data_IF_106099416542
#
_entry.id   IF_106099416542
#
_cell.length_a   1.000
_cell.length_b   1.000
_cell.length_c   1.000
_cell.angle_alpha   90.00
_cell.angle_beta   90.00
_cell.angle_gamma   90.00
#
_symmetry.space_group_name_H-M   'P 1'
#
loop_
_entity.id
_entity.type
_entity.pdbx_description
1 polymer ?
#
# COMPACT_ATOMS: atom_id res chain seq x y z
N UNK A 1 -24.71 0.95 3.17
CA UNK A 1 -23.33 0.73 2.39
C UNK A 1 -22.28 1.09 4.04
N UNK A 2 -21.62 0.60 4.32
CA UNK A 2 -20.78 1.38 5.45
C UNK A 2 -19.68 2.16 5.19
N UNK A 3 -19.45 2.77 5.45
CA UNK A 3 -17.98 3.68 5.51
C UNK A 3 -16.72 2.78 5.43
N UNK A 4 -15.64 2.39 4.61
CA UNK A 4 -14.74 2.08 4.65
C UNK A 4 -13.58 2.50 5.96
N UNK A 5 -13.34 1.40 6.36
CA UNK A 5 -12.60 1.98 7.92
C UNK A 5 -10.74 1.72 7.75
N UNK A 6 -10.20 2.51 7.94
CA UNK A 6 -8.83 2.73 7.45
C UNK A 6 -8.18 1.61 8.57
N UNK A 7 -7.43 0.58 8.19
CA UNK A 7 -7.04 -0.06 9.08
C UNK A 7 -4.90 0.17 9.64
N UNK A 8 -4.34 0.97 8.70
CA UNK A 8 -2.87 1.15 8.53
C UNK A 8 -2.97 2.13 7.35
N UNK A 9 -2.16 2.93 7.36
CA UNK A 9 -1.42 3.62 6.91
C UNK A 9 -0.02 3.26 7.22
N UNK A 10 0.78 2.70 5.95
CA UNK A 10 2.36 2.93 5.79
C UNK A 10 2.87 3.40 4.67
N UNK A 11 4.27 4.00 4.91
CA UNK A 11 5.13 4.87 4.24
C UNK A 11 6.46 4.16 3.58
N UNK A 12 7.42 4.02 2.86
CA UNK A 12 8.38 3.99 2.09
C UNK A 12 9.06 4.90 1.61
N UNK A 13 9.89 5.24 1.91
CA UNK A 13 10.97 6.62 1.05
C UNK A 13 11.79 6.23 0.87
N UNK A 14 12.44 5.90 -0.31
CA UNK A 14 13.95 5.26 -1.02
C UNK A 14 14.16 6.37 -1.86
N UNK A 15 16.18 6.55 -1.81
CA UNK A 15 16.71 7.72 -2.27
C UNK A 15 17.84 7.08 -3.00
N UNK A 16 18.04 6.65 -4.41
CA UNK A 16 19.09 5.95 -4.81
C UNK A 16 18.99 5.45 -6.12
N UNK A 17 19.90 4.33 -6.67
CA UNK A 17 19.35 4.12 -7.78
C UNK A 17 18.63 2.86 -7.53
N UNK A 18 17.84 3.01 -9.12
CA UNK A 18 16.94 1.93 -8.75
C UNK A 18 16.09 1.76 -9.95
N UNK A 19 15.09 0.33 -10.66
CA UNK A 19 14.17 0.49 -11.76
C UNK A 19 12.87 0.70 -11.11
N UNK A 20 12.29 1.83 -11.75
CA UNK A 20 10.93 1.77 -11.29
C UNK A 20 10.17 1.31 -12.26
N UNK A 21 10.48 0.88 -13.51
CA UNK A 21 9.90 -0.52 -13.70
C UNK A 21 10.01 -1.97 -13.23
N UNK A 22 10.75 -1.70 -12.54
CA UNK A 22 10.78 -3.21 -12.09
C UNK A 22 10.60 -3.26 -10.58
N UNK A 23 10.22 -2.22 -10.16
CA UNK A 23 9.39 -1.97 -8.85
C UNK A 23 7.91 -2.00 -8.94
N UNK A 24 7.42 -1.12 -9.98
CA UNK A 24 5.83 -1.75 -10.82
C UNK A 24 5.58 -2.81 -10.47
N UNK A 25 6.31 -3.20 -11.37
CA UNK A 25 5.94 -4.83 -11.46
C UNK A 25 6.03 -5.95 -10.43
N UNK A 26 7.26 -5.78 -9.85
CA UNK A 26 6.96 -6.69 -8.66
C UNK A 26 5.61 -6.69 -7.69
N UNK A 27 5.36 -5.16 -7.39
CA UNK A 27 4.26 -4.86 -6.35
C UNK A 27 3.07 -5.11 -7.13
N UNK A 28 2.70 -4.75 -8.70
CA UNK A 28 1.45 -5.26 -9.62
C UNK A 28 1.68 -7.00 -9.24
N UNK A 29 2.71 -7.35 -9.36
CA UNK A 29 2.18 -9.09 -9.23
C UNK A 29 2.04 -9.41 -7.71
N UNK A 30 2.81 -9.42 -6.93
CA UNK A 30 2.08 -9.46 -5.46
C UNK A 30 0.78 -8.93 -4.97
N UNK A 31 0.06 -7.58 -5.84
CA UNK A 31 -1.21 -7.51 -6.07
C UNK A 31 -2.29 -8.77 -6.63
N UNK A 32 -1.96 -8.89 -7.73
CA UNK A 32 -2.45 -10.04 -8.24
C UNK A 32 -2.29 -11.20 -7.57
N UNK A 33 -1.11 -12.04 -7.14
CA UNK A 33 -1.10 -12.95 -6.59
C UNK A 33 -1.87 -13.24 -5.56
N UNK A 34 -1.67 -12.04 -4.24
CA UNK A 34 -2.95 -11.87 -3.17
C UNK A 34 -4.33 -11.97 -3.59
N UNK A 35 -4.79 -12.18 -4.67
CA UNK A 35 -6.05 -11.48 -5.36
C UNK A 35 -6.89 -10.45 -5.51
N UNK A 36 -5.88 -9.30 -5.49
CA UNK A 36 -6.64 -7.66 -5.33
C UNK A 36 -6.55 -7.59 -6.64
N UNK A 37 -7.52 -6.64 -7.10
CA UNK A 37 -7.97 -6.63 -8.41
C UNK A 37 -8.49 -5.09 -8.46
N UNK A 38 -9.15 -4.66 -9.58
CA UNK A 38 -9.63 -3.33 -9.95
C UNK A 38 -10.61 -2.94 -8.27
N UNK A 39 -10.97 -1.72 -8.06
CA UNK A 39 -12.08 -1.15 -7.15
C UNK A 39 -13.04 -2.01 -7.58
N UNK A 40 -13.33 -2.22 -8.93
CA UNK A 40 -14.57 -2.98 -9.34
C UNK A 40 -14.17 -4.14 -9.94
N UNK A 41 -14.65 -5.18 -9.11
CA UNK A 41 -13.60 -6.36 -8.91
C UNK A 41 -14.01 -7.08 -10.78
N UNK A 42 -14.77 -6.49 -11.20
CA UNK A 42 -14.62 -7.34 -13.09
C UNK A 42 -13.20 -6.66 -13.75
N UNK A 43 -12.71 -4.99 -13.02
CA UNK A 43 -11.49 -4.42 -13.80
C UNK A 43 -10.29 -4.75 -13.50
N UNK A 44 -9.84 -5.14 -14.34
CA UNK A 44 -7.92 -5.98 -14.51
C UNK A 44 -7.34 -4.63 -14.32
N UNK A 45 -7.64 -3.48 -14.26
CA UNK A 45 -6.87 -2.34 -14.59
C UNK A 45 -6.97 -1.27 -13.00
N UNK A 46 -6.20 -1.48 -12.44
CA UNK A 46 -5.54 -0.97 -11.04
C UNK A 46 -5.04 0.75 -10.90
N UNK A 47 -4.43 0.66 -12.08
CA UNK A 47 -4.28 2.53 -11.98
C UNK A 47 -5.45 3.37 -12.02
N UNK A 48 -5.61 4.21 -11.17
CA UNK A 48 -6.52 5.15 -11.63
C UNK A 48 -5.84 6.73 -11.77
N UNK A 49 -4.53 6.77 -11.27
CA UNK A 49 -4.17 7.67 -12.15
C UNK A 49 -2.38 7.88 -12.49
N UNK A 50 -2.06 8.34 -13.68
CA UNK A 50 -0.49 8.48 -14.13
C UNK A 50 -0.77 9.57 -14.35
N UNK A 51 0.25 10.56 -13.25
CA UNK A 51 1.01 11.94 -14.12
C UNK A 51 2.32 11.81 -14.07
N UNK A 52 3.04 12.50 -15.22
CA UNK A 52 4.56 12.77 -15.83
C UNK A 52 4.64 14.11 -15.49
N UNK A 53 5.85 14.78 -15.09
CA UNK A 53 5.99 15.87 -15.29
C UNK A 53 7.57 16.55 -15.12
N UNK A 54 8.15 16.97 -16.44
CA UNK A 54 9.25 17.39 -16.52
C UNK A 54 9.86 18.51 -16.00
N UNK A 55 10.86 18.58 -15.04
CA UNK A 55 11.54 19.46 -14.00
C UNK A 55 12.57 20.43 -15.12
N UNK A 56 12.74 21.15 -15.04
CA UNK A 56 13.42 22.56 -16.01
C UNK A 56 14.65 21.96 -15.86
N UNK A 57 15.78 20.96 -15.20
CA UNK A 57 16.52 20.41 -15.11
C UNK A 57 16.66 18.73 -15.61
N UNK A 58 15.57 18.35 -16.51
CA UNK A 58 15.13 17.00 -17.26
C UNK A 58 14.56 15.69 -16.29
N UNK A 59 14.94 16.39 -14.82
CA UNK A 59 14.46 15.16 -14.16
C UNK A 59 12.95 15.11 -14.23
N UNK A 60 12.45 14.06 -14.27
CA UNK A 60 11.01 13.59 -14.03
C UNK A 60 10.52 13.60 -12.90
N UNK A 61 9.26 13.55 -12.48
CA UNK A 61 8.41 13.81 -11.04
C UNK A 61 6.88 13.00 -11.79
N UNK A 62 7.03 12.10 -10.84
CA UNK A 62 5.59 10.80 -11.72
C UNK A 62 4.57 10.77 -9.78
N UNK A 63 3.59 10.37 -10.63
CA UNK A 63 2.93 10.65 -9.75
C UNK A 63 1.80 9.10 -9.93
N UNK A 64 1.65 7.86 -9.34
CA UNK A 64 0.94 6.91 -9.34
C UNK A 64 -0.20 6.53 -8.56
N UNK A 65 -1.10 6.35 -8.60
CA UNK A 65 -2.00 6.04 -7.75
C UNK A 65 -2.67 4.34 -8.24
N UNK A 66 -2.69 3.44 -7.40
CA UNK A 66 -3.25 2.36 -7.69
C UNK A 66 -4.61 2.08 -6.54
N UNK A 67 -5.59 1.76 -6.90
CA UNK A 67 -6.78 1.99 -6.08
C UNK A 67 -7.40 0.00 -6.48
N UNK A 68 -7.12 -1.03 -5.35
CA UNK A 68 -7.23 -2.26 -5.34
C UNK A 68 -8.05 -2.43 -4.52
N UNK A 69 -9.06 -3.67 -5.22
CA UNK A 69 -9.83 -4.20 -4.10
C UNK A 69 -10.19 -5.59 -3.83
N UNK A 70 -10.37 -6.33 -2.64
CA UNK A 70 -10.43 -7.93 -2.63
C UNK A 70 -11.40 -8.00 -2.28
N UNK A 71 -12.55 -8.92 -2.53
CA UNK A 71 -13.57 -9.62 -2.17
C UNK A 71 -13.25 -10.85 -1.18
N UNK A 72 -13.22 -10.67 0.10
CA UNK A 72 -12.71 -11.68 1.09
C UNK A 72 -13.84 -12.62 2.08
N UNK A 73 -15.21 -12.08 1.72
CA UNK A 73 -16.25 -12.92 2.12
C UNK A 73 -17.78 -12.09 1.13
N UNK A 74 -18.77 -12.36 1.50
CA UNK A 74 -20.03 -11.69 1.09
C UNK A 74 -20.35 -10.56 2.23
N UNK A 75 -19.15 -10.22 3.28
CA UNK A 75 -20.13 -9.61 4.22
C UNK A 75 -18.53 -8.46 4.61
N UNK A 76 -17.47 -8.86 3.67
CA UNK A 76 -16.35 -7.79 3.91
C UNK A 76 -15.37 -7.84 2.47
N UNK A 77 -14.45 -6.54 2.42
CA UNK A 77 -14.42 -5.74 0.91
C UNK A 77 -12.66 -5.48 1.64
N UNK A 78 -12.01 -6.13 1.36
CA UNK A 78 -10.51 -5.39 1.79
C UNK A 78 -10.01 -4.44 0.29
N UNK A 79 -9.67 -3.12 0.93
CA UNK A 79 -9.88 -2.10 0.09
C UNK A 79 -7.95 -1.88 0.29
N UNK A 80 -6.65 -1.68 -0.78
CA UNK A 80 -5.42 -1.20 -0.21
C UNK A 80 -4.95 -0.64 -1.86
N UNK A 81 -4.99 0.87 -1.06
CA UNK A 81 -4.38 1.82 -2.00
C UNK A 81 -3.32 1.85 -2.03
N UNK A 82 -2.12 2.20 -3.15
CA UNK A 82 -1.09 2.63 -3.26
C UNK A 82 -0.47 3.49 -4.28
N UNK A 83 0.03 4.47 -3.55
CA UNK A 83 0.31 5.74 -4.00
C UNK A 83 1.66 5.91 -3.91
N UNK A 84 2.15 5.89 -5.46
CA UNK A 84 3.42 6.65 -5.69
C UNK A 84 3.61 8.00 -6.29
N UNK A 85 4.73 8.34 -5.38
CA UNK A 85 5.58 9.67 -5.56
C UNK A 85 7.02 9.21 -5.90
N UNK A 86 7.18 9.74 -7.04
CA UNK A 86 8.69 9.94 -7.79
C UNK A 86 9.49 10.87 -8.08
N UNK A 87 10.18 11.36 -7.41
CA UNK A 87 10.94 12.45 -7.49
C UNK A 87 12.18 12.75 -8.26
N UNK A 88 12.23 13.49 -8.85
CA UNK A 88 13.44 13.93 -9.61
C UNK A 88 14.22 12.71 -10.77
N UNK A 89 13.59 11.91 -11.07
CA UNK A 89 14.00 10.43 -12.13
C UNK A 89 14.30 10.94 -13.31
N UNK A 90 15.69 10.16 -13.10
CA UNK A 90 16.74 10.49 -14.05
C UNK A 90 17.32 8.82 -14.69
N UNK A 91 16.98 9.15 -15.91
CA UNK A 91 17.77 7.67 -16.44
C UNK A 91 19.22 7.45 -16.17
N UNK A 92 19.53 6.21 -16.17
CA UNK A 92 21.08 5.80 -15.61
C UNK A 92 20.95 4.39 -15.95
N UNK A 93 22.50 4.10 -16.20
CA UNK A 93 22.70 2.94 -16.93
C UNK A 93 24.12 2.05 -15.74
N UNK A 94 23.34 1.13 -15.38
CA UNK A 94 24.78 0.17 -14.37
C UNK A 94 24.99 -1.33 -14.99
N UNK A 95 26.18 -1.76 -14.93
CA UNK A 95 26.51 -3.13 -15.25
C UNK A 95 26.22 -3.95 -14.04
N UNK A 96 25.49 -4.87 -14.42
CA UNK A 96 24.99 -6.14 -13.65
C UNK A 96 25.47 -7.24 -13.96
N UNK A 97 26.69 -8.22 -13.25
CA UNK A 97 26.85 -9.61 -13.66
C UNK A 97 27.34 -9.24 -15.49
N UNK A 98 27.97 -8.19 -16.00
CA UNK A 98 28.51 -8.06 -16.85
C UNK A 98 27.09 -7.65 -17.71
N UNK A 99 26.35 -7.42 -17.91
CA UNK A 99 25.32 -6.86 -18.64
C UNK A 99 24.85 -5.60 -18.28
N UNK A 100 24.42 -4.75 -19.30
CA UNK A 100 24.25 -3.28 -19.12
C UNK A 100 22.58 -3.41 -19.03
N UNK A 101 22.27 -2.60 -17.66
CA UNK A 101 20.92 -2.41 -17.04
C UNK A 101 20.46 -1.02 -17.22
N UNK A 102 19.57 -1.20 -17.77
CA UNK A 102 19.02 0.36 -17.45
C UNK A 102 18.15 1.08 -16.35
N UNK A 103 18.22 1.78 -15.39
CA UNK A 103 18.01 2.14 -13.89
C UNK A 103 17.61 3.48 -14.59
N UNK A 104 17.35 3.78 -12.99
CA UNK A 104 16.70 5.06 -12.68
C UNK A 104 17.34 6.08 -11.46
N UNK A 105 17.74 7.09 -11.35
CA UNK A 105 18.14 7.95 -9.99
C UNK A 105 17.39 8.70 -9.97
N UNK A 106 16.96 8.54 -8.25
CA UNK A 106 15.77 9.32 -8.14
C UNK A 106 15.45 9.29 -6.29
N UNK A 107 14.34 9.87 -6.44
CA UNK A 107 13.70 9.44 -4.84
C UNK A 107 12.09 9.02 -5.12
N UNK A 108 12.27 7.83 -4.71
CA UNK A 108 10.64 7.05 -4.72
C UNK A 108 10.19 7.42 -3.31
N UNK A 109 8.77 7.74 -3.09
CA UNK A 109 7.56 7.64 -1.98
C UNK A 109 6.92 7.37 -2.07
N UNK A 110 6.87 5.78 -1.85
CA UNK A 110 5.76 4.97 -1.43
C UNK A 110 4.51 4.85 -0.38
N UNK A 111 3.06 5.30 -0.22
CA UNK A 111 2.27 4.98 0.42
C UNK A 111 1.42 4.23 0.52
N UNK A 112 1.40 3.17 1.50
CA UNK A 112 0.15 1.82 1.65
C UNK A 112 -1.34 2.34 2.40
N UNK A 113 -2.15 2.22 1.99
CA UNK A 113 -3.44 2.79 2.84
C UNK A 113 -4.50 1.13 2.71
N UNK A 114 -4.72 0.48 4.08
CA UNK A 114 -5.59 -0.40 4.14
C UNK A 114 -6.99 -0.15 4.54
N UNK A 115 -7.61 -0.15 3.92
CA UNK A 115 -9.14 -0.24 4.48
C UNK A 115 -9.94 -1.29 5.01
N UNK A 116 -10.74 -1.72 5.75
CA UNK A 116 -11.51 -2.71 6.24
C UNK A 116 -13.11 -1.99 5.26
N UNK A 117 -13.97 -2.71 4.23
CA UNK A 117 -15.15 -2.55 4.28
C UNK A 117 -16.11 -3.69 4.76
N UNK A 118 -17.03 -3.41 5.79
CA UNK A 118 -17.78 -4.06 6.25
C UNK A 118 -19.55 -3.77 5.56
N UNK A 119 -19.90 -5.25 5.06
CA UNK A 119 -21.24 -5.29 4.31
C UNK A 119 -21.13 -3.98 2.99
N UNK A 120 -20.18 -4.47 1.85
CA UNK A 120 -20.35 -3.97 0.94
C UNK A 120 -21.47 -3.60 -0.01
N UNK A 121 -22.29 -4.67 0.40
CA UNK A 121 -23.51 -4.90 -0.98
C UNK A 121 -24.93 -3.80 0.08
N UNK A 122 -24.56 -3.58 0.91
CA UNK A 122 -25.43 -2.67 1.63
C UNK A 122 -26.71 -3.02 2.26
N UNK A 123 -26.50 -4.57 2.28
CA UNK A 123 -27.91 -5.32 2.11
C UNK A 123 -28.54 -5.34 3.86
N UNK A 124 -27.86 -4.92 4.84
CA UNK A 124 -28.17 -4.94 6.07
C UNK A 124 -28.59 -3.35 6.51
N UNK A 125 -28.50 -2.34 5.67
CA UNK A 125 -29.01 -0.93 5.67
C UNK A 125 -30.71 -1.21 5.14
N UNK A 126 -30.92 -2.14 4.44
CA UNK A 126 -31.99 -2.52 3.63
C UNK A 126 -33.66 -3.15 4.36
N UNK A 127 -32.90 -3.85 5.72
CA UNK A 127 -33.68 -4.69 6.53
C UNK A 127 -34.52 -3.73 7.61
N UNK A 128 -36.08 -3.87 7.43
CA UNK A 128 -37.15 -2.96 7.99
C UNK A 128 -36.79 -2.98 9.60
N UNK A 129 -36.23 -4.04 10.54
CA UNK A 129 -36.17 -4.28 12.01
C UNK A 129 -35.02 -3.69 12.25
N UNK A 130 -33.66 -3.25 11.23
CA UNK A 130 -32.28 -2.76 11.25
C UNK A 130 -32.37 -1.38 11.28
N UNK A 131 -33.53 -1.08 10.29
CA UNK A 131 -33.15 0.23 9.67
C UNK A 131 -33.31 1.44 10.73
N UNK A 132 -33.19 1.67 12.40
CA UNK A 132 -32.57 2.23 13.76
C UNK A 132 -31.21 2.31 12.90
N UNK A 133 -30.55 3.26 12.52
CA UNK A 133 -28.82 2.98 12.31
C UNK A 133 -28.39 3.02 13.54
N UNK A 134 -28.50 3.72 14.73
CA UNK A 134 -27.85 4.04 16.30
C UNK A 134 -28.13 2.18 16.76
N UNK A 135 -29.30 1.94 16.51
CA UNK A 135 -28.91 0.21 17.22
C UNK A 135 -28.82 -0.91 16.45
N UNK A 136 -28.64 -0.78 15.28
CA UNK A 136 -28.26 -1.90 14.30
C UNK A 136 -26.72 -1.91 14.11
N UNK A 137 -26.08 -0.81 14.18
CA UNK A 137 -25.15 -0.38 14.12
C UNK A 137 -24.30 -1.04 15.29
N UNK A 138 -24.37 -1.04 16.61
CA UNK A 138 -24.12 -1.01 17.65
C UNK A 138 -24.25 -2.48 18.71
N UNK A 139 -25.15 -3.46 18.13
CA UNK A 139 -25.49 -4.49 17.92
C UNK A 139 -24.80 -5.29 16.93
N UNK A 140 -24.16 -4.79 15.37
CA UNK A 140 -23.66 -5.34 14.79
C UNK A 140 -21.96 -5.32 14.84
N UNK A 141 -21.32 -4.14 15.50
CA UNK A 141 -20.20 -4.00 15.95
C UNK A 141 -20.11 -5.20 16.85
N UNK A 142 -20.78 -5.12 17.78
CA UNK A 142 -21.08 -6.23 18.85
C UNK A 142 -20.79 -7.40 18.76
N UNK A 143 -21.73 -7.64 17.88
CA UNK A 143 -21.90 -9.45 17.26
C UNK A 143 -20.92 -9.74 16.26
N UNK A 144 -19.91 -8.93 15.12
CA UNK A 144 -18.98 -8.81 14.46
C UNK A 144 -18.03 -8.63 14.89
N UNK A 145 -18.00 -7.83 16.15
CA UNK A 145 -16.49 -7.39 16.83
C UNK A 145 -15.39 -8.51 15.73
N UNK A 146 -15.34 -9.88 16.88
CA UNK A 146 -14.51 -10.62 16.67
C UNK A 146 -14.41 -10.74 15.54
N UNK A 147 -15.05 -10.71 13.99
CA UNK A 147 -14.87 -10.76 12.94
C UNK A 147 -14.31 -9.59 12.00
N UNK A 148 -14.19 -8.56 12.84
CA UNK A 148 -13.83 -7.64 12.03
C UNK A 148 -12.44 -7.18 12.39
N UNK A 149 -11.90 -7.42 14.07
CA UNK A 149 -10.85 -6.90 14.29
C UNK A 149 -10.27 -8.41 13.81
N UNK A 150 -10.47 -10.17 13.58
CA UNK A 150 -9.75 -10.70 12.93
C UNK A 150 -9.13 -10.56 11.33
N UNK A 151 -9.86 -9.71 10.41
CA UNK A 151 -10.09 -9.47 9.57
C UNK A 151 -9.40 -7.83 9.18
N UNK A 152 -9.25 -7.26 9.61
CA UNK A 152 -8.42 -6.51 9.96
C UNK A 152 -6.79 -6.60 10.46
N UNK A 153 -6.96 -7.02 11.44
CA UNK A 153 -5.49 -8.38 11.66
C UNK A 153 -4.93 -8.87 10.23
N UNK A 154 -5.75 -9.97 9.37
CA UNK A 154 -5.83 -10.42 8.01
C UNK A 154 -5.17 -9.15 7.32
N UNK A 155 -5.99 -7.80 7.04
CA UNK A 155 -5.57 -6.96 6.17
C UNK A 155 -4.38 -6.53 6.65
N UNK A 156 -4.03 -5.85 7.82
CA UNK A 156 -3.02 -5.40 8.60
C UNK A 156 -1.79 -6.39 7.94
N UNK A 157 -1.46 -7.92 7.70
CA UNK A 157 -0.27 -8.68 7.19
C UNK A 157 -0.57 -8.18 5.87
N UNK A 158 -1.32 -8.46 5.22
CA UNK A 158 -1.05 -8.17 4.13
C UNK A 158 -0.45 -6.59 3.47
N UNK A 159 -0.98 -6.09 3.93
CA UNK A 159 -0.19 -4.43 3.84
C UNK A 159 1.05 -4.30 4.44
N UNK A 160 1.59 -4.84 5.43
CA UNK A 160 3.04 -5.24 5.80
C UNK A 160 4.00 -6.25 5.17
N UNK A 161 2.81 -7.20 4.20
CA UNK A 161 3.89 -8.37 3.33
C UNK A 161 4.30 -7.61 2.28
N UNK A 162 2.98 -6.28 1.57
CA UNK A 162 3.72 -5.83 0.02
C UNK A 162 4.63 -5.05 0.34
N UNK A 163 4.45 -3.71 2.00
CA UNK A 163 5.66 -2.87 1.78
C UNK A 163 7.31 -3.46 2.04
N UNK A 164 6.96 -5.09 3.05
CA UNK A 164 8.44 -6.04 2.70
C UNK A 164 8.74 -6.06 1.29
N UNK A 165 7.87 -6.88 0.91
CA UNK A 165 8.44 -6.72 -0.71
C UNK A 165 8.69 -5.65 -1.19
N UNK A 166 8.00 -4.41 -1.61
CA UNK A 166 8.85 -3.63 -1.89
C UNK A 166 9.78 -3.08 -1.13
N UNK A 167 10.29 -3.47 0.09
CA UNK A 167 11.58 -3.11 0.90
C UNK A 167 12.23 -4.30 0.51
N UNK A 168 12.38 -5.48 0.28
CA UNK A 168 12.97 -6.26 -0.51
C UNK A 168 13.64 -6.31 -1.69
N UNK A 169 12.47 -5.22 -2.95
CA UNK A 169 13.41 -5.15 -4.25
C UNK A 169 14.09 -3.65 -4.37
N UNK A 170 13.59 -3.01 -3.37
CA UNK A 170 14.35 -1.66 -3.12
C UNK A 170 15.85 -2.20 -2.68
N UNK A 171 16.00 -3.54 -2.34
CA UNK A 171 17.30 -3.76 -1.62
C UNK A 171 17.43 -3.04 -0.26
N UNK A 172 16.51 -2.40 0.33
CA UNK A 172 16.55 -2.01 1.82
C UNK A 172 17.16 -3.04 2.70
N UNK A 173 18.90 -3.46 1.65
CA UNK A 173 19.35 -4.82 3.20
C UNK A 173 19.67 -3.49 4.41
N UNK A 174 19.51 -3.77 5.32
CA UNK A 174 20.28 -3.56 6.14
C UNK A 174 22.14 -3.77 6.07
N UNK A 175 22.19 -2.47 6.63
CA UNK A 175 23.75 -3.08 6.08
C UNK A 175 24.53 -3.42 4.33
N UNK A 176 25.07 -2.37 3.80
CA UNK A 176 26.62 -2.34 3.32
C UNK A 176 26.76 -0.60 3.35
N UNK A 177 27.04 -0.01 3.67
CA UNK A 177 27.52 1.10 4.03
C UNK A 177 28.37 1.35 5.25
N UNK A 178 29.69 1.65 5.83
CA UNK A 178 30.62 1.37 6.51
C UNK A 178 29.63 2.01 8.09
N UNK A 179 29.78 1.31 9.06
CA UNK A 179 29.93 1.60 10.13
C UNK A 179 30.91 2.74 10.39
N UNK A 180 30.90 4.15 10.01
CA UNK A 180 31.46 4.86 10.55
C UNK A 180 31.20 5.27 11.76
N UNK A 181 30.74 4.81 13.65
CA UNK A 181 30.86 5.84 14.33
C UNK A 181 29.74 6.76 14.75
N UNK A 182 28.36 6.15 15.16
CA UNK A 182 27.58 6.97 16.00
C UNK A 182 26.91 5.94 16.92
N UNK A 183 27.35 6.53 18.29
CA UNK A 183 27.20 5.95 19.82
C UNK A 183 25.61 5.84 19.59
N UNK A 184 24.49 5.03 20.20
CA UNK A 184 23.60 4.45 19.79
C UNK A 184 22.96 5.50 21.57
N UNK A 185 21.67 6.27 21.65
CA UNK A 185 21.03 6.97 22.38
C UNK A 185 19.80 6.47 22.81
N UNK A 186 19.36 5.91 23.45
CA UNK A 186 18.00 4.97 24.18
C UNK A 186 17.35 6.19 24.17
N UNK A 187 15.87 5.79 24.11
CA UNK A 187 14.52 6.80 23.81
C UNK A 187 14.55 7.19 25.55
N UNK A 188 14.06 7.71 25.99
CA UNK A 188 13.53 7.61 27.41
C UNK A 188 12.01 7.84 27.18
N UNK A 189 10.97 7.17 28.06
CA UNK A 189 9.73 7.18 28.33
C UNK A 189 9.64 8.21 29.08
N UNK A 190 7.92 9.49 28.68
CA UNK A 190 7.61 9.88 30.01
C UNK A 190 7.44 9.35 31.08
N UNK A 191 7.95 9.47 32.33
CA UNK A 191 7.28 8.91 33.63
C UNK A 191 6.06 9.98 33.85
N UNK A 192 4.77 9.24 34.27
CA UNK A 192 3.99 10.60 34.55
C UNK A 192 4.25 11.21 36.01
#
# INVERSE_FOLDING_TARGET
MAKPQQVIKLRVTYKDVFSVKGLYKVLRQWLAEEGYCGLDSTDKWIENLYVERIGANGGKEIWIWWRTSKEVDGNFKFILNVDFHLLNMQPSEIMHEGKKMKTDVGEVDVEFYAFLQFDPKGEWDDHFFLSNPLVSKWWLNKAYKRSIDKKAEELYKDAYRLQSAMKQYLELKAFLHEYTGKPFHPYKFPTA
#
